data_IF_787846597489
#
_entry.id   IF_787846597489
#
_cell.length_a   1.000
_cell.length_b   1.000
_cell.length_c   1.000
_cell.angle_alpha   90.00
_cell.angle_beta   90.00
_cell.angle_gamma   90.00
#
_symmetry.space_group_name_H-M   'P 1'
#
loop_
_entity.id
_entity.type
_entity.pdbx_description
1 polymer ?
#
# COMPACT_ATOMS: atom_id res chain seq x y z
N UNK A 1 -4.20 18.15 -12.06
CA UNK A 1 -5.51 17.85 -11.94
C UNK A 1 -5.16 15.93 -12.12
N UNK A 2 -5.73 15.55 -11.42
CA UNK A 2 -5.33 13.57 -11.25
C UNK A 2 -6.76 13.25 -12.45
N UNK A 3 -5.62 12.78 -13.11
CA UNK A 3 -6.39 12.04 -14.67
C UNK A 3 -7.58 10.99 -14.40
N UNK A 4 -8.42 11.54 -13.73
CA UNK A 4 -9.87 10.47 -13.19
C UNK A 4 -9.46 9.30 -12.82
N UNK A 5 -8.48 9.36 -11.92
CA UNK A 5 -7.93 8.21 -10.72
C UNK A 5 -8.98 7.69 -9.99
N UNK A 6 -9.18 6.45 -10.40
CA UNK A 6 -10.18 5.59 -9.21
C UNK A 6 -9.77 4.99 -8.33
N UNK A 7 -10.23 4.50 -7.52
CA UNK A 7 -9.68 3.88 -6.33
C UNK A 7 -10.52 2.45 -6.01
N UNK A 8 -10.36 1.32 -5.71
CA UNK A 8 -10.70 0.30 -5.60
C UNK A 8 -10.49 -0.72 -4.86
N UNK A 9 -11.08 -2.05 -4.52
CA UNK A 9 -10.70 -2.77 -4.00
C UNK A 9 -9.98 -3.55 -4.66
N UNK A 10 -8.66 -4.82 -4.53
CA UNK A 10 -7.89 -5.18 -5.34
C UNK A 10 -8.94 -6.74 -5.84
N UNK A 11 -8.96 -6.95 -7.09
CA UNK A 11 -9.58 -8.60 -7.04
C UNK A 11 -8.68 -9.68 -7.93
N UNK A 12 -8.99 -10.74 -8.01
CA UNK A 12 -7.98 -11.88 -8.62
C UNK A 12 -7.38 -11.51 -9.74
N UNK A 13 -8.18 -10.64 -10.71
CA UNK A 13 -8.20 -10.18 -12.17
C UNK A 13 -6.69 -9.49 -11.86
N UNK A 14 -6.53 -8.56 -10.95
CA UNK A 14 -5.66 -7.59 -10.41
C UNK A 14 -4.07 -8.15 -10.38
N UNK A 15 -4.25 -9.56 -10.40
CA UNK A 15 -2.73 -10.64 -10.15
C UNK A 15 -1.70 -10.30 -11.10
N UNK A 16 -1.98 -10.05 -12.50
CA UNK A 16 -0.63 -9.69 -13.40
C UNK A 16 -0.60 -8.54 -12.96
N UNK A 17 -1.56 -7.31 -13.33
CA UNK A 17 -0.79 -5.64 -12.63
C UNK A 17 0.14 -5.66 -11.79
N UNK A 18 -0.34 -6.73 -10.18
CA UNK A 18 0.13 -6.59 -9.16
C UNK A 18 1.63 -6.76 -9.11
N UNK A 19 1.85 -7.98 -9.67
CA UNK A 19 3.04 -8.49 -10.18
C UNK A 19 3.97 -7.70 -11.05
N UNK A 20 3.56 -7.17 -11.91
CA UNK A 20 4.14 -6.22 -12.93
C UNK A 20 4.25 -4.95 -12.01
N UNK A 21 4.19 -4.10 -11.12
CA UNK A 21 4.05 -3.33 -10.09
C UNK A 21 5.08 -3.64 -9.39
N UNK A 22 4.54 -5.21 -8.26
CA UNK A 22 6.08 -5.49 -7.94
C UNK A 22 7.32 -5.45 -8.42
N UNK A 23 7.56 -6.21 -9.55
CA UNK A 23 8.50 -5.95 -10.32
C UNK A 23 9.75 -4.42 -10.31
N UNK A 24 8.57 -3.48 -10.37
CA UNK A 24 9.34 -2.22 -10.59
C UNK A 24 9.71 -2.00 -9.20
N UNK A 25 8.67 -2.31 -7.88
CA UNK A 25 9.48 -1.98 -7.01
C UNK A 25 10.35 -3.01 -6.03
N UNK A 26 11.01 -3.92 -7.01
CA UNK A 26 12.12 -5.01 -6.35
C UNK A 26 11.88 -5.96 -5.86
N UNK A 27 10.96 -6.67 -6.51
CA UNK A 27 10.19 -7.59 -5.96
C UNK A 27 9.90 -8.65 -6.98
N UNK A 28 10.45 -8.90 -8.24
CA UNK A 28 10.39 -9.96 -8.52
C UNK A 28 9.80 -11.34 -9.08
N UNK A 29 9.27 -12.47 -9.99
CA UNK A 29 8.95 -13.63 -9.64
C UNK A 29 7.81 -13.94 -8.90
N UNK A 30 6.60 -12.84 -8.86
CA UNK A 30 5.44 -12.82 -7.72
C UNK A 30 4.40 -13.95 -8.58
N UNK A 31 4.23 -13.52 -9.97
CA UNK A 31 2.95 -14.49 -10.58
C UNK A 31 2.59 -15.37 -10.07
N UNK A 32 3.37 -16.18 -9.78
CA UNK A 32 3.23 -18.31 -9.18
C UNK A 32 1.78 -18.02 -8.37
N UNK A 33 2.24 -16.66 -7.25
CA UNK A 33 1.38 -16.93 -6.00
C UNK A 33 0.41 -15.66 -5.79
N UNK A 34 0.44 -15.01 -6.82
CA UNK A 34 -0.08 -13.59 -6.48
C UNK A 34 -1.60 -13.75 -6.48
N UNK A 35 -2.64 -14.55 -6.84
CA UNK A 35 -3.95 -14.97 -7.25
C UNK A 35 -4.22 -15.87 -5.54
N UNK A 36 -3.49 -16.36 -4.87
CA UNK A 36 -3.35 -17.39 -3.37
C UNK A 36 -3.25 -15.96 -2.74
N UNK A 37 -2.44 -14.77 -2.63
CA UNK A 37 -2.12 -14.01 -2.21
C UNK A 37 -3.44 -12.75 -2.08
N UNK A 38 -3.84 -12.55 -2.83
CA UNK A 38 -5.16 -11.64 -4.04
C UNK A 38 -6.14 -12.52 -2.80
N UNK A 39 -6.47 -13.84 -2.84
CA UNK A 39 -7.59 -14.56 -2.32
C UNK A 39 -7.50 -14.65 -0.84
N UNK A 40 -6.18 -14.34 0.22
CA UNK A 40 -5.90 -14.57 1.46
C UNK A 40 -6.11 -13.51 2.14
N UNK A 41 -5.71 -11.89 1.46
CA UNK A 41 -6.35 -10.67 1.88
C UNK A 41 -7.71 -10.54 1.45
N UNK A 42 -8.19 -11.12 0.37
CA UNK A 42 -10.06 -10.82 0.59
C UNK A 42 -10.03 -11.53 1.59
N UNK A 43 -10.30 -12.68 2.65
CA UNK A 43 -10.56 -13.43 3.35
C UNK A 43 -9.71 -12.97 4.85
N UNK A 44 -9.01 -12.01 4.57
CA UNK A 44 -8.89 -11.61 6.13
C UNK A 44 -9.21 -10.32 6.44
N UNK A 45 -9.87 -10.25 7.51
CA UNK A 45 -10.63 -9.11 8.24
C UNK A 45 -9.87 -8.02 8.27
N UNK A 46 -8.35 -8.59 8.46
CA UNK A 46 -7.36 -7.16 9.12
C UNK A 46 -6.93 -6.77 8.36
N UNK A 47 -7.08 -7.23 6.96
CA UNK A 47 -6.15 -6.57 5.69
C UNK A 47 -7.15 -6.35 4.37
N UNK A 48 -6.21 -5.28 3.18
CA UNK A 48 -7.28 -4.71 2.59
C UNK A 48 -5.91 -4.23 1.56
N UNK A 49 -6.15 -4.99 0.12
CA UNK A 49 -5.28 -4.01 -0.84
C UNK A 49 -6.44 -2.96 -1.93
N UNK A 50 -5.89 -2.29 -2.29
CA UNK A 50 -6.75 -1.08 -2.94
C UNK A 50 -5.80 -1.27 -4.30
N UNK A 51 -6.26 -1.03 -5.13
CA UNK A 51 -5.44 -0.46 -6.45
C UNK A 51 -6.26 0.41 -7.43
N UNK A 52 -5.46 1.27 -7.97
CA UNK A 52 -5.83 2.96 -8.20
C UNK A 52 -5.75 2.80 -10.31
N UNK A 53 -6.46 2.97 -10.68
CA UNK A 53 -7.05 2.92 -11.83
C UNK A 53 -6.89 4.28 -12.84
N UNK A 54 -5.95 4.36 -13.87
CA UNK A 54 -6.28 5.49 -14.69
C UNK A 54 -6.61 4.71 -16.05
N UNK A 55 -7.62 5.42 -16.68
CA UNK A 55 -8.47 4.88 -18.32
C UNK A 55 -8.15 3.16 -18.16
N UNK A 56 -9.24 2.83 -17.08
CA UNK A 56 -9.23 1.26 -17.00
C UNK A 56 -8.03 0.12 -16.84
N UNK A 57 -6.67 1.03 -16.52
CA UNK A 57 -5.41 0.77 -16.38
C UNK A 57 -5.56 0.74 -14.84
N UNK A 58 -4.76 -0.31 -14.53
CA UNK A 58 -4.42 -0.36 -12.69
C UNK A 58 -3.00 0.37 -13.08
N UNK A 59 -2.75 1.65 -12.43
CA UNK A 59 -1.26 2.27 -12.38
C UNK A 59 -0.83 1.96 -10.89
N UNK A 60 -1.24 1.90 -9.84
CA UNK A 60 -1.00 1.65 -8.56
C UNK A 60 -1.69 0.57 -7.43
N UNK A 61 -0.87 0.49 -6.91
CA UNK A 61 -1.36 -0.56 -5.09
C UNK A 61 -1.13 0.14 -3.81
N UNK A 62 -2.10 -0.42 -2.87
CA UNK A 62 -1.50 -0.37 -1.61
C UNK A 62 -2.02 -1.51 -0.60
N UNK A 63 -1.92 -2.41 -0.12
CA UNK A 63 -1.47 -2.94 0.75
C UNK A 63 -1.40 -2.94 2.39
N UNK A 64 -2.79 -3.15 2.69
CA UNK A 64 -2.73 -2.46 4.32
C UNK A 64 -3.03 -3.80 5.58
N UNK A 65 -2.81 -3.31 6.66
CA UNK A 65 -3.02 -4.52 7.54
C UNK A 65 -3.25 -3.90 8.95
N UNK A 66 -4.57 -3.76 9.49
CA UNK A 66 -4.35 -3.44 10.74
C UNK A 66 -3.91 -4.56 11.85
N UNK A 67 -3.43 -4.14 12.98
CA UNK A 67 -2.67 -4.46 13.93
C UNK A 67 -2.88 -4.18 15.36
N UNK A 68 -3.32 -5.13 16.23
CA UNK A 68 -4.08 -4.80 17.44
C UNK A 68 -2.63 -4.68 18.54
N UNK A 69 -2.54 -3.71 18.89
CA UNK A 69 -1.60 -3.24 19.92
C UNK A 69 -2.11 -3.55 21.71
N UNK A 70 -1.06 -4.06 22.08
CA UNK A 70 -1.56 -3.61 23.33
C UNK A 70 -1.15 -2.85 24.47
N UNK A 71 -0.44 -1.77 24.10
CA UNK A 71 0.12 -0.23 24.60
C UNK A 71 -1.25 0.69 24.70
N UNK A 72 -1.92 0.65 23.62
CA UNK A 72 -2.72 1.70 23.25
C UNK A 72 -4.09 1.11 23.18
N UNK A 73 -4.64 1.99 23.23
CA UNK A 73 -6.55 1.34 23.06
C UNK A 73 -6.94 0.88 21.94
N UNK A 74 -6.31 2.10 20.64
CA UNK A 74 -6.95 1.84 19.23
C UNK A 74 -5.67 0.61 18.57
N UNK A 75 -6.10 0.09 17.60
CA UNK A 75 -5.09 -0.86 16.94
C UNK A 75 -3.98 0.80 15.88
N UNK A 76 -3.34 -0.01 15.09
CA UNK A 76 -3.08 0.52 14.25
C UNK A 76 -2.48 -0.23 12.71
N UNK A 77 -2.43 0.64 11.85
CA UNK A 77 -2.77 0.05 10.53
C UNK A 77 -1.20 0.10 9.65
N UNK A 78 -0.74 -0.51 9.10
CA UNK A 78 0.28 -0.70 8.39
C UNK A 78 0.34 -1.02 7.01
N UNK A 79 0.97 -0.23 6.33
CA UNK A 79 1.03 0.07 4.84
C UNK A 79 2.13 -1.02 4.53
N UNK A 80 2.00 -2.33 4.18
CA UNK A 80 2.66 -3.14 3.78
C UNK A 80 3.51 -3.65 2.28
N UNK A 81 2.59 -2.62 1.54
CA UNK A 81 3.40 -2.32 -0.09
C UNK A 81 2.72 -1.62 -0.56
N UNK A 82 3.13 -0.40 -0.98
CA UNK A 82 3.13 0.88 -1.76
C UNK A 82 3.01 1.03 -3.34
N UNK A 83 3.17 1.36 -4.01
CA UNK A 83 3.79 1.08 -5.45
C UNK A 83 2.86 1.89 -6.45
N UNK A 84 3.13 2.82 -7.33
CA UNK A 84 3.15 3.22 -8.39
C UNK A 84 3.59 3.15 -9.52
N UNK A 85 3.07 2.87 -10.55
CA UNK A 85 3.90 2.78 -11.91
C UNK A 85 4.49 4.07 -12.04
N UNK A 86 5.82 3.77 -12.72
CA UNK A 86 6.71 4.65 -12.94
C UNK A 86 6.03 5.75 -14.30
N UNK A 87 5.18 5.54 -15.16
CA UNK A 87 4.80 6.26 -15.91
C UNK A 87 2.93 6.73 -15.35
N UNK A 88 2.69 6.71 -14.16
CA UNK A 88 2.42 7.70 -13.46
C UNK A 88 2.36 8.15 -12.02
N UNK A 89 3.63 8.44 -12.19
CA UNK A 89 4.22 9.28 -10.67
C UNK A 89 3.80 10.69 -11.18
N UNK A 90 3.68 11.54 -10.44
CA UNK A 90 3.30 13.00 -10.20
C UNK A 90 1.65 13.32 -10.53
N UNK A 91 1.10 12.48 -10.86
CA UNK A 91 0.01 12.32 -11.34
C UNK A 91 -1.97 12.36 -9.98
N UNK A 92 -1.11 12.29 -8.88
CA UNK A 92 -1.93 12.26 -7.34
C UNK A 92 -2.43 10.71 -7.31
N UNK A 93 -1.54 9.99 -8.02
CA UNK A 93 -2.31 8.62 -7.52
C UNK A 93 -1.59 7.79 -6.19
N UNK A 94 -0.35 8.06 -5.98
CA UNK A 94 -0.12 8.04 -4.57
C UNK A 94 -0.87 8.80 -3.27
N UNK A 95 -1.31 10.04 -3.48
CA UNK A 95 -2.44 10.59 -2.70
C UNK A 95 -3.25 9.99 -2.15
N UNK A 96 -4.10 9.81 -3.62
CA UNK A 96 -5.02 8.93 -3.94
C UNK A 96 -5.47 7.88 -2.96
N UNK A 97 -4.19 6.77 -3.24
CA UNK A 97 -4.31 5.31 -2.69
C UNK A 97 -4.16 5.68 -0.91
N UNK A 98 -3.14 6.63 -0.55
CA UNK A 98 -2.92 6.94 0.66
C UNK A 98 -4.14 7.83 1.33
N UNK A 99 -4.60 8.87 1.14
CA UNK A 99 -5.89 8.99 1.33
C UNK A 99 -7.55 7.73 1.55
N UNK A 100 -7.56 6.79 0.52
CA UNK A 100 -8.46 5.81 0.92
C UNK A 100 -7.94 4.99 2.04
N UNK A 101 -6.59 4.67 2.28
CA UNK A 101 -6.32 3.83 3.27
C UNK A 101 -6.32 4.57 4.54
N UNK A 102 -5.99 6.14 4.73
CA UNK A 102 -6.27 6.82 5.94
C UNK A 102 -7.49 6.92 6.06
N UNK A 103 -8.52 6.88 5.55
CA UNK A 103 -10.03 7.20 5.92
C UNK A 103 -10.35 5.75 6.35
N UNK A 104 -10.08 4.56 5.57
CA UNK A 104 -10.36 3.19 6.23
C UNK A 104 -9.32 2.78 7.73
N UNK A 105 -8.53 3.18 7.91
CA UNK A 105 -7.75 3.10 9.07
C UNK A 105 -8.69 3.61 10.51
N UNK A 106 -9.29 5.32 9.89
CA UNK A 106 -10.27 5.82 10.93
C UNK A 106 -11.40 5.08 10.97
N UNK A 107 -12.01 4.65 10.59
CA UNK A 107 -13.57 3.89 10.81
C UNK A 107 -13.14 2.97 11.06
N UNK A 108 -11.34 2.28 11.59
CA UNK A 108 -11.18 0.94 11.92
C UNK A 108 -10.72 1.20 13.32
N UNK A 109 -10.94 2.63 13.83
CA UNK A 109 -10.37 3.23 14.81
C UNK A 109 -8.98 2.96 15.51
N UNK A 110 -7.93 2.93 13.95
CA UNK A 110 -6.84 2.91 14.23
C UNK A 110 -5.99 4.60 14.72
N UNK A 111 -5.01 4.35 15.92
CA UNK A 111 -4.39 5.50 16.69
C UNK A 111 -2.96 5.93 15.22
N UNK A 112 -3.22 5.31 15.09
CA UNK A 112 -1.63 5.69 13.73
C UNK A 112 -1.38 4.92 12.42
N UNK A 113 -1.23 4.76 11.62
CA UNK A 113 -0.46 4.19 10.25
C UNK A 113 1.23 4.51 10.62
N UNK A 114 1.28 3.22 9.75
CA UNK A 114 3.13 3.41 9.90
C UNK A 114 3.43 2.32 8.88
N UNK A 115 4.54 2.47 8.01
CA UNK A 115 5.27 2.51 6.57
C UNK A 115 6.94 1.82 6.93
N UNK A 116 7.01 0.98 6.30
CA UNK A 116 8.83 1.01 6.76
C UNK A 116 8.96 0.89 5.10
N UNK A 117 9.79 2.24 4.97
CA UNK A 117 10.38 2.69 3.62
C UNK A 117 12.43 2.63 3.61
N UNK A 118 12.59 1.68 2.54
CA UNK A 118 14.65 1.72 2.99
C UNK A 118 14.53 2.98 2.82
N UNK A 119 16.32 3.56 3.37
CA UNK A 119 16.62 4.30 3.22
C UNK A 119 17.13 4.76 2.14
N UNK A 120 17.36 4.39 1.29
CA UNK A 120 17.77 4.86 -0.04
C UNK A 120 16.45 5.23 -1.15
N UNK A 121 15.39 4.97 -0.65
CA UNK A 121 14.47 5.23 -1.14
C UNK A 121 13.84 6.71 -0.96
N UNK A 122 14.80 7.94 -1.29
CA UNK A 122 14.47 9.05 -0.92
C UNK A 122 13.30 9.71 -1.64
N UNK A 123 13.19 9.66 -2.36
CA UNK A 123 11.52 10.34 -3.40
C UNK A 123 10.43 9.72 -2.30
N UNK A 124 10.74 8.71 -2.30
CA UNK A 124 9.45 8.19 -1.31
C UNK A 124 9.26 8.70 0.44
N UNK A 125 10.34 8.65 1.10
CA UNK A 125 10.50 9.53 2.34
C UNK A 125 9.86 10.82 2.23
N UNK A 126 10.53 11.50 1.16
CA UNK A 126 9.48 13.24 0.64
C UNK A 126 8.55 13.06 0.62
N UNK A 127 7.76 11.81 -0.30
CA UNK A 127 6.37 11.62 -0.01
C UNK A 127 5.50 11.68 1.37
N UNK A 128 6.05 10.52 1.73
CA UNK A 128 5.94 10.45 3.11
C UNK A 128 5.75 11.47 4.15
N UNK A 129 6.77 12.39 4.47
CA UNK A 129 6.65 13.51 4.98
C UNK A 129 6.13 14.18 5.13
N UNK A 130 5.68 14.82 3.39
CA UNK A 130 4.76 15.86 2.98
C UNK A 130 3.48 14.94 3.04
N UNK A 131 3.04 13.77 3.28
CA UNK A 131 1.89 13.87 3.54
C UNK A 131 1.67 13.53 4.86
N UNK A 132 2.60 13.94 5.78
CA UNK A 132 2.27 13.79 7.32
C UNK A 132 2.64 12.96 7.89
N UNK A 133 3.86 12.29 7.39
CA UNK A 133 4.43 10.83 8.63
C UNK A 133 5.52 11.59 9.11
N UNK A 134 5.85 11.10 10.23
CA UNK A 134 7.26 11.25 10.76
C UNK A 134 7.99 10.45 10.57
N UNK A 135 9.25 10.27 10.64
CA UNK A 135 10.42 9.64 11.03
C UNK A 135 10.23 8.60 12.07
N UNK A 136 10.27 6.94 12.37
CA UNK A 136 10.50 6.70 13.43
C UNK A 136 11.95 5.83 12.75
N UNK A 137 12.88 5.69 13.72
CA UNK A 137 13.89 5.00 13.64
C UNK A 137 13.81 3.67 13.88
N UNK A 138 14.20 2.68 13.28
CA UNK A 138 14.84 1.48 12.97
C UNK A 138 13.59 0.40 13.28
N UNK A 139 13.88 -0.47 12.54
CA UNK A 139 13.32 -1.94 12.27
C UNK A 139 14.38 -2.61 12.46
N UNK A 140 14.30 -3.85 12.97
CA UNK A 140 15.19 -5.02 12.02
C UNK A 140 14.53 -6.26 11.86
N UNK A 141 15.28 -6.99 10.61
CA UNK A 141 14.91 -8.08 10.06
C UNK A 141 15.61 -9.35 10.17
N UNK A 142 15.32 -10.31 10.21
CA UNK A 142 15.71 -11.33 10.24
C UNK A 142 15.04 -12.90 9.79
N UNK A 143 16.32 -13.04 8.51
CA UNK A 143 15.33 -14.21 7.46
C UNK A 143 15.44 -15.36 8.31
N UNK A 144 14.04 -16.22 7.88
CA UNK A 144 14.00 -17.25 8.99
C UNK A 144 14.35 -18.77 7.81
#
# INVERSE_FOLDING_TARGET
>A
MSDNCFCRQAVTNDAFALSDLLTQLGYPDTADFMVSKLNAIANDAAAVCWVAEINQQVVGFLSLHIIPQLALAGDFARISYFCIDETARSHGVGKALLQQAEAYAREQRCDRMEVHCHQRRVDAHRFYVREGFAESPKYFIKML
#
